data_IF_070685825904
#
_entry.id   IF_070685825904
#
_cell.length_a   1.000
_cell.length_b   1.000
_cell.length_c   1.000
_cell.angle_alpha   90.00
_cell.angle_beta   90.00
_cell.angle_gamma   90.00
#
_symmetry.space_group_name_H-M   'P 1'
#
loop_
_entity.id
_entity.type
_entity.pdbx_description
1 polymer ?
#
# COMPACT_ATOMS: atom_id res chain seq x y z
N UNK A 1 33.17 -9.20 -7.48
CA UNK A 1 32.18 -9.10 -7.94
C UNK A 1 31.77 -7.58 -6.93
N UNK A 2 31.84 -6.15 -8.20
CA UNK A 2 31.43 -4.88 -7.52
C UNK A 2 30.27 -5.32 -6.56
N UNK A 3 30.16 -4.52 -5.50
CA UNK A 3 28.42 -4.57 -4.80
C UNK A 3 28.21 -3.36 -5.42
N UNK A 4 27.08 -3.59 -6.36
CA UNK A 4 26.20 -2.99 -7.02
C UNK A 4 25.51 -2.25 -5.96
N UNK A 5 25.68 -0.88 -5.19
CA UNK A 5 25.33 -0.18 -4.07
C UNK A 5 23.47 0.06 -4.65
N UNK A 6 22.48 -0.40 -3.97
CA UNK A 6 21.08 -0.19 -4.31
C UNK A 6 21.13 1.09 -4.12
N UNK A 7 20.85 1.79 -5.77
CA UNK A 7 20.64 3.15 -5.48
C UNK A 7 19.33 3.56 -5.14
N UNK A 8 18.91 3.60 -3.54
CA UNK A 8 17.82 3.96 -3.30
C UNK A 8 17.77 5.73 -3.25
N UNK A 9 16.55 5.84 -3.70
CA UNK A 9 16.48 7.02 -3.78
C UNK A 9 14.99 7.72 -3.01
N UNK A 10 15.15 9.18 -2.41
CA UNK A 10 13.65 9.39 -1.67
C UNK A 10 13.12 10.28 -2.88
N UNK A 11 12.08 10.24 -2.82
CA UNK A 11 11.10 11.36 -3.66
C UNK A 11 10.39 11.84 -2.59
N UNK A 12 10.08 13.05 -2.57
CA UNK A 12 9.28 14.01 -1.52
C UNK A 12 8.25 14.30 -2.44
N UNK A 13 6.40 14.21 -2.33
CA UNK A 13 6.07 14.36 -3.15
C UNK A 13 4.72 15.61 -2.04
N UNK A 14 3.98 16.09 -2.47
CA UNK A 14 3.13 16.91 -1.59
C UNK A 14 1.80 16.69 -2.30
N UNK A 15 1.03 16.76 -1.53
CA UNK A 15 -0.43 17.30 -1.97
C UNK A 15 -0.83 18.39 -2.10
N UNK A 16 -1.40 19.25 -3.02
CA UNK A 16 -1.77 20.23 -2.87
C UNK A 16 -3.09 20.73 -2.44
N UNK A 17 -3.58 21.65 -1.71
CA UNK A 17 -5.16 21.69 -1.11
C UNK A 17 -6.14 21.54 -2.47
N UNK A 18 -5.72 21.70 -3.66
CA UNK A 18 -5.94 21.48 -5.26
C UNK A 18 -6.37 20.02 -5.59
N UNK A 19 -5.46 19.30 -4.31
CA UNK A 19 -5.93 17.71 -5.04
C UNK A 19 -4.91 17.39 -5.69
N UNK A 20 -3.88 18.17 -6.17
CA UNK A 20 -2.59 17.77 -7.27
C UNK A 20 -1.57 17.09 -6.68
N UNK A 21 -0.78 15.86 -7.15
CA UNK A 21 0.34 15.55 -6.32
C UNK A 21 1.48 16.29 -7.40
N UNK A 22 2.20 16.68 -6.65
CA UNK A 22 3.83 17.48 -7.27
C UNK A 22 5.10 16.91 -6.13
N UNK A 23 5.62 16.71 -7.38
CA UNK A 23 7.22 16.15 -6.69
C UNK A 23 8.42 17.49 -6.97
N UNK A 24 8.64 17.41 -5.21
CA UNK A 24 9.54 18.61 -4.74
C UNK A 24 10.94 18.21 -5.05
N UNK A 25 11.22 16.95 -4.08
CA UNK A 25 13.08 16.67 -4.58
C UNK A 25 13.09 15.19 -4.61
N UNK A 26 13.95 14.85 -5.31
CA UNK A 26 14.48 13.05 -5.42
C UNK A 26 15.97 13.53 -4.47
N UNK A 27 16.45 12.66 -3.59
CA UNK A 27 17.71 12.41 -2.40
C UNK A 27 17.63 11.41 -1.76
N UNK A 28 19.15 10.72 -2.46
CA UNK A 28 19.52 9.57 -2.02
C UNK A 28 19.38 8.98 -0.42
N UNK A 29 19.37 10.18 0.22
CA UNK A 29 19.56 10.23 1.72
C UNK A 29 17.91 10.48 2.90
N UNK A 30 17.20 9.31 3.43
CA UNK A 30 15.88 9.88 4.00
C UNK A 30 16.29 10.84 4.84
N UNK A 31 16.99 10.94 5.54
CA UNK A 31 17.28 12.31 6.41
C UNK A 31 16.65 13.69 6.04
N UNK A 32 17.47 14.08 4.67
CA UNK A 32 17.32 15.18 3.56
C UNK A 32 15.68 15.10 3.50
N UNK A 33 15.52 13.85 2.90
CA UNK A 33 14.19 13.74 2.60
C UNK A 33 13.06 14.47 3.81
N UNK A 34 13.11 13.57 4.49
CA UNK A 34 12.84 14.04 5.53
C UNK A 34 12.86 15.61 6.13
N UNK A 35 14.15 16.24 6.24
CA UNK A 35 14.10 18.12 6.47
C UNK A 35 13.09 18.69 5.14
N UNK A 36 12.92 18.09 3.80
CA UNK A 36 12.49 18.48 2.75
C UNK A 36 10.86 18.52 3.35
N UNK A 37 10.71 17.58 3.42
CA UNK A 37 9.26 17.25 3.58
C UNK A 37 8.51 18.26 4.78
N UNK A 38 9.46 18.35 6.07
CA UNK A 38 9.36 19.16 7.13
C UNK A 38 9.37 20.63 6.60
N UNK A 39 9.42 20.93 6.05
CA UNK A 39 9.80 22.32 5.68
C UNK A 39 8.43 22.58 4.58
N UNK A 40 8.14 21.67 3.69
CA UNK A 40 7.26 21.48 3.07
C UNK A 40 6.14 21.31 3.52
N UNK A 41 5.94 21.21 4.51
CA UNK A 41 4.52 20.38 5.37
C UNK A 41 3.91 22.12 6.01
N UNK A 42 5.08 23.13 6.44
CA UNK A 42 4.34 24.07 6.98
C UNK A 42 4.20 25.32 5.41
N UNK A 43 4.00 24.42 4.51
CA UNK A 43 3.05 25.83 3.44
C UNK A 43 2.02 25.43 3.23
N UNK A 44 0.42 26.22 3.66
CA UNK A 44 -0.51 26.06 4.08
C UNK A 44 -0.83 25.46 2.42
N UNK A 45 -0.66 25.39 1.47
CA UNK A 45 -0.94 25.45 0.06
C UNK A 45 -0.82 23.44 0.21
N UNK A 46 -0.30 22.83 1.37
CA UNK A 46 0.36 21.83 1.04
C UNK A 46 -0.24 20.73 2.06
N UNK A 47 -1.40 19.82 1.98
CA UNK A 47 -2.32 19.44 2.70
C UNK A 47 -1.68 18.24 3.17
N UNK A 48 -0.66 16.87 2.28
CA UNK A 48 0.13 16.05 2.61
C UNK A 48 0.85 16.06 2.38
N UNK A 49 1.91 15.39 2.97
CA UNK A 49 3.87 15.25 2.13
C UNK A 49 4.20 13.53 2.54
N UNK A 50 4.30 13.19 1.38
CA UNK A 50 4.62 11.37 1.26
C UNK A 50 6.21 11.58 0.74
N UNK A 51 6.85 10.74 1.78
CA UNK A 51 8.25 10.40 1.30
C UNK A 51 7.71 8.90 0.53
N UNK A 52 8.49 8.67 -0.15
CA UNK A 52 8.51 8.30 -1.45
C UNK A 52 9.72 7.06 -1.53
N UNK A 53 10.48 5.98 -0.88
CA UNK A 53 11.22 5.13 -1.00
C UNK A 53 11.40 4.46 -2.76
N UNK A 54 12.69 5.04 -3.67
CA UNK A 54 12.60 4.45 -4.97
C UNK A 54 14.05 3.36 -4.83
N UNK A 55 13.70 2.38 -4.66
CA UNK A 55 14.69 1.25 -4.91
C UNK A 55 14.65 0.41 -6.21
N UNK A 56 15.81 0.27 -7.21
CA UNK A 56 16.05 -0.28 -7.77
C UNK A 56 16.45 -2.11 -7.50
N UNK A 57 15.43 -2.97 -7.70
CA UNK A 57 15.66 -4.06 -7.71
C UNK A 57 16.44 -5.24 -8.81
N UNK A 58 17.76 -4.96 -9.01
CA UNK A 58 18.40 -6.08 -9.50
C UNK A 58 17.66 -7.86 -10.19
N UNK A 59 17.07 -7.86 -9.12
CA UNK A 59 16.88 -9.75 -8.99
C UNK A 59 15.65 -9.53 -10.07
N UNK A 60 14.25 -8.60 -9.90
CA UNK A 60 13.32 -8.49 -10.70
C UNK A 60 13.99 -7.66 -11.78
N UNK A 61 14.67 -6.85 -12.21
CA UNK A 61 15.33 -5.59 -13.38
C UNK A 61 13.76 -4.19 -13.22
N UNK A 62 13.49 -4.71 -11.70
CA UNK A 62 12.37 -3.24 -11.75
C UNK A 62 12.35 -2.26 -10.71
N UNK A 63 11.70 -1.21 -11.02
CA UNK A 63 11.71 -0.17 -9.81
C UNK A 63 10.89 -0.85 -8.86
N UNK A 64 11.36 -0.72 -7.86
CA UNK A 64 10.38 -0.51 -6.17
C UNK A 64 10.20 0.68 -5.97
N UNK A 65 8.91 1.42 -5.91
CA UNK A 65 8.53 2.57 -5.27
C UNK A 65 7.47 2.11 -3.89
N UNK A 66 8.18 2.82 -2.56
CA UNK A 66 7.39 2.57 -1.28
C UNK A 66 6.88 3.59 -1.19
N UNK A 67 5.97 3.94 -0.40
CA UNK A 67 5.88 5.22 0.58
C UNK A 67 6.21 4.72 2.23
N UNK A 68 7.23 5.41 2.34
CA UNK A 68 7.70 5.02 3.98
C UNK A 68 7.37 6.33 4.82
N UNK A 69 6.91 7.46 4.45
CA UNK A 69 6.44 8.24 5.43
C UNK A 69 5.48 9.54 4.83
N UNK A 70 4.92 9.55 5.39
CA UNK A 70 3.06 10.74 5.30
C UNK A 70 3.29 11.61 6.62
N UNK A 71 3.35 12.72 6.29
CA UNK A 71 3.77 14.28 6.94
C UNK A 71 2.07 14.69 6.98
N UNK A 72 1.30 15.16 7.64
CA UNK A 72 -0.29 16.08 6.86
C UNK A 72 -0.28 17.15 7.79
N UNK A 73 -1.01 18.09 7.35
CA UNK A 73 -0.80 19.32 7.77
C UNK A 73 -1.80 19.12 9.13
N UNK A 74 -1.35 19.73 10.19
CA UNK A 74 -2.71 19.73 11.23
C UNK A 74 -3.17 21.22 10.99
N UNK A 75 -3.99 20.56 10.78
CA UNK A 75 -6.12 21.81 10.51
C UNK A 75 -6.19 21.70 11.76
N UNK A 76 -5.73 23.06 12.56
CA UNK A 76 -6.53 23.20 13.94
C UNK A 76 -8.28 22.85 14.05
N UNK A 77 -8.83 21.66 13.55
CA UNK A 77 -10.40 21.54 13.44
C UNK A 77 -10.35 20.14 14.72
N UNK A 78 -10.79 21.24 16.27
CA UNK A 78 -10.44 20.91 17.24
C UNK A 78 -11.97 19.47 17.31
N UNK A 79 -12.18 18.19 17.21
CA UNK A 79 -12.73 17.32 17.95
C UNK A 79 -12.42 15.86 16.81
N UNK A 80 -11.06 15.07 18.07
CA UNK A 80 -12.05 13.84 17.85
C UNK A 80 -11.17 13.12 18.99
N UNK A 81 -11.34 13.53 20.73
CA UNK A 81 -11.25 12.21 21.39
C UNK A 81 -11.30 11.11 21.31
N UNK A 82 -10.34 10.04 21.19
CA UNK A 82 -10.68 8.78 21.28
C UNK A 82 -12.12 8.19 21.20
N UNK A 83 -12.41 7.10 20.06
CA UNK A 83 -12.62 5.86 20.17
C UNK A 83 -12.89 5.66 18.55
N UNK A 84 -12.10 4.29 18.02
CA UNK A 84 -12.97 3.23 17.72
C UNK A 84 -12.64 3.48 15.80
N UNK A 85 -11.58 2.12 15.71
CA UNK A 85 -11.29 1.51 14.51
C UNK A 85 -12.57 2.32 13.19
N UNK A 86 -11.41 2.56 12.30
CA UNK A 86 -12.16 2.76 11.15
C UNK A 86 -11.03 3.19 10.07
N UNK A 87 -10.39 2.63 8.84
CA UNK A 87 -10.36 2.74 7.74
C UNK A 87 -9.16 3.37 7.58
N UNK A 88 -8.01 2.32 7.94
CA UNK A 88 -6.71 2.36 7.34
C UNK A 88 -7.00 1.73 5.89
N UNK A 89 -6.89 2.96 4.78
CA UNK A 89 -6.90 2.34 3.22
C UNK A 89 -5.88 1.11 2.92
N UNK A 90 -6.33 -0.23 2.55
CA UNK A 90 -5.84 -1.29 2.29
C UNK A 90 -4.73 -1.42 1.41
N UNK A 91 -3.40 -0.91 1.92
CA UNK A 91 -2.31 -1.32 1.35
C UNK A 91 -2.23 -2.64 1.36
N UNK A 92 -2.21 -3.30 0.34
CA UNK A 92 -2.34 -4.97 0.28
C UNK A 92 -0.97 -5.52 1.13
N UNK A 93 -1.55 -5.74 2.27
CA UNK A 93 -0.55 -6.69 2.63
C UNK A 93 -0.41 -8.02 2.45
N UNK A 94 0.90 -8.12 2.13
CA UNK A 94 1.04 -9.57 1.16
C UNK A 94 0.94 -10.77 1.86
N UNK A 95 0.20 -10.77 2.95
CA UNK A 95 -0.88 -11.73 4.03
C UNK A 95 -2.05 -11.90 3.36
N UNK A 96 -2.41 -11.14 3.50
CA UNK A 96 -3.94 -11.02 2.52
C UNK A 96 -4.21 -11.65 0.95
N UNK A 97 -2.48 -11.42 0.82
CA UNK A 97 -2.51 -11.95 -0.89
C UNK A 97 -3.16 -13.43 -1.00
N UNK A 98 -1.98 -14.38 -0.40
CA UNK A 98 -1.70 -15.79 0.29
C UNK A 98 -3.13 -15.92 0.93
N UNK A 99 -3.80 -15.20 1.66
CA UNK A 99 -5.11 -15.92 2.04
C UNK A 99 -6.06 -15.69 1.67
N UNK A 100 -5.90 -14.54 0.69
CA UNK A 100 -7.25 -14.98 -0.75
C UNK A 100 -6.84 -16.34 -1.31
N UNK A 101 -5.78 -16.59 -2.08
CA UNK A 101 -5.44 -17.67 -3.16
C UNK A 101 -6.04 -18.89 -1.86
N UNK A 102 -5.66 -19.00 -0.64
CA UNK A 102 -6.32 -20.29 -0.23
C UNK A 102 -8.00 -20.44 0.65
N UNK A 103 -8.07 -19.11 0.34
CA UNK A 103 -9.67 -18.82 0.34
C UNK A 103 -10.52 -19.51 -0.81
N UNK A 104 -9.57 -19.41 -2.47
CA UNK A 104 -9.95 -19.33 -3.49
C UNK A 104 -10.30 -21.09 -3.46
N UNK A 105 -9.18 -21.46 -3.24
CA UNK A 105 -8.98 -23.07 -2.85
C UNK A 105 -10.04 -23.90 -2.42
N UNK A 106 -10.23 -23.37 -0.93
CA UNK A 106 -10.94 -23.71 -0.35
C UNK A 106 -12.85 -23.67 -0.69
N UNK A 107 -12.89 -22.48 -1.75
CA UNK A 107 -14.36 -22.45 -2.18
C UNK A 107 -14.10 -23.51 -3.50
N UNK A 108 -13.36 -23.57 -4.08
CA UNK A 108 -13.50 -24.14 -5.41
C UNK A 108 -13.90 -26.17 -4.88
N UNK A 109 -12.85 -26.65 -3.91
CA UNK A 109 -12.66 -27.69 -3.39
C UNK A 109 -14.24 -27.88 -2.91
N UNK A 110 -15.04 -27.03 -2.41
CA UNK A 110 -16.21 -27.02 -1.62
C UNK A 110 -17.30 -27.30 -2.88
N UNK A 111 -17.04 -25.98 -4.07
CA UNK A 111 -17.95 -26.35 -4.92
C UNK A 111 -17.90 -27.96 -6.11
N UNK A 112 -16.90 -28.14 -6.00
CA UNK A 112 -16.43 -29.20 -6.61
C UNK A 112 -16.94 -30.61 -5.97
N UNK A 113 -17.30 -30.95 -4.05
CA UNK A 113 -17.59 -31.89 -3.78
C UNK A 113 -18.91 -31.99 -3.75
N UNK A 114 -19.82 -30.71 -3.84
CA UNK A 114 -21.39 -30.46 -3.73
C UNK A 114 -21.53 -31.17 -5.26
N UNK A 115 -21.44 -30.85 -6.18
CA UNK A 115 -21.53 -31.22 -7.59
C UNK A 115 -21.47 -32.32 -7.54
N UNK A 116 -20.55 -32.96 -6.88
CA UNK A 116 -20.35 -34.75 -6.62
C UNK A 116 -21.07 -35.21 -6.13
N UNK A 117 -21.65 -34.57 -5.18
CA UNK A 117 -22.25 -35.84 -3.99
C UNK A 117 -24.23 -35.14 -4.50
N UNK A 118 -24.07 -33.79 -5.33
CA UNK A 118 -25.37 -34.08 -6.12
C UNK A 118 -25.68 -35.10 -7.27
N UNK A 119 -24.37 -34.70 -7.93
CA UNK A 119 -24.44 -36.09 -9.29
C UNK A 119 -24.59 -37.55 -8.98
N UNK A 120 -24.52 -38.23 -7.44
CA UNK A 120 -24.46 -39.37 -7.23
C UNK A 120 -25.84 -39.00 -6.37
N UNK A 121 -26.37 -38.37 -5.53
CA UNK A 121 -27.73 -38.34 -5.00
C UNK A 121 -28.93 -38.18 -6.41
N UNK A 122 -28.94 -37.75 -7.30
CA UNK A 122 -29.52 -37.29 -8.55
C UNK A 122 -30.31 -38.77 -8.73
N UNK A 123 -29.56 -39.72 -9.12
CA UNK A 123 -29.75 -41.01 -9.72
C UNK A 123 -30.31 -42.40 -8.24
N UNK A 124 -29.76 -41.67 -7.17
CA UNK A 124 -30.20 -42.56 -6.40
C UNK A 124 -31.57 -42.21 -5.99
N UNK A 125 -32.13 -40.64 -5.62
CA UNK A 125 -33.53 -40.22 -5.66
C UNK A 125 -33.96 -40.76 -6.76
N UNK A 126 -33.87 -40.95 -7.83
CA UNK A 126 -34.60 -40.93 -9.26
C UNK A 126 -34.96 -42.48 -9.53
N UNK A 127 -34.34 -43.59 -8.60
CA UNK A 127 -34.27 -44.98 -8.55
C UNK A 127 -35.70 -45.70 -7.60
#
# INVERSE_FOLDING_TARGET
MSNAVMRKSYTVVCQRTTGQLMELETVSDYTAALNTAKEAIGNKSNTEIRIVENKYDQASRRDKKQVVKILTAESNSGSRGSAGRAGQRPGVTRETANQASKGIINIVIAVTVLVLLAGIMIPLIMR
#
